data_IF_219464845208
#
_entry.id   IF_219464845208
#
_cell.length_a   1.000
_cell.length_b   1.000
_cell.length_c   1.000
_cell.angle_alpha   90.00
_cell.angle_beta   90.00
_cell.angle_gamma   90.00
#
_symmetry.space_group_name_H-M   'P 1'
#
loop_
_entity.id
_entity.type
_entity.pdbx_description
1 polymer ?
#
# COMPACT_ATOMS: atom_id res chain seq x y z
N UNK A 1 -14.36 -6.20 -12.81
CA UNK A 1 -14.12 -5.03 -12.33
C UNK A 1 -14.36 -5.33 -10.79
N UNK A 2 -13.29 -4.11 -10.82
CA UNK A 2 -13.05 -3.77 -8.87
C UNK A 2 -14.61 -4.17 -8.37
N UNK A 3 -14.37 -4.43 -7.09
CA UNK A 3 -15.85 -4.58 -6.22
C UNK A 3 -15.88 -3.44 -5.10
N UNK A 4 -17.02 -3.27 -4.49
CA UNK A 4 -17.03 -2.64 -3.38
C UNK A 4 -16.50 -1.19 -3.88
N UNK A 5 -15.62 -0.37 -3.01
CA UNK A 5 -15.26 1.05 -3.71
C UNK A 5 -14.31 1.43 -4.99
N UNK A 6 -14.13 0.05 -5.56
CA UNK A 6 -13.00 0.35 -6.78
C UNK A 6 -13.85 1.04 -7.91
N UNK A 7 -15.07 1.55 -7.99
CA UNK A 7 -15.41 2.19 -8.87
C UNK A 7 -15.31 3.52 -8.20
N UNK A 8 -15.46 4.22 -7.24
CA UNK A 8 -15.08 5.49 -6.63
C UNK A 8 -13.64 5.75 -6.97
N UNK A 9 -12.96 4.85 -6.58
CA UNK A 9 -11.15 4.89 -6.74
C UNK A 9 -10.61 4.81 -8.00
N UNK A 10 -11.76 4.25 -9.05
CA UNK A 10 -11.62 4.73 -10.44
C UNK A 10 -11.73 6.18 -11.48
N UNK A 11 -12.64 6.63 -10.53
CA UNK A 11 -13.04 7.79 -11.26
C UNK A 11 -12.51 9.13 -10.34
N UNK A 12 -11.62 8.55 -8.72
CA UNK A 12 -10.75 9.35 -8.22
C UNK A 12 -9.42 9.61 -8.96
N UNK A 13 -8.56 8.69 -9.83
CA UNK A 13 -8.03 8.55 -10.49
C UNK A 13 -8.10 9.01 -11.64
N UNK A 14 -9.15 9.26 -12.55
CA UNK A 14 -9.51 9.66 -13.42
C UNK A 14 -9.77 11.20 -13.47
N UNK A 15 -10.36 12.25 -12.34
CA UNK A 15 -10.24 13.11 -11.68
C UNK A 15 -9.22 13.43 -11.52
N UNK A 16 -8.30 12.99 -10.69
CA UNK A 16 -6.42 13.29 -10.80
C UNK A 16 -5.59 13.39 -12.14
N UNK A 17 -6.09 12.72 -13.16
CA UNK A 17 -5.43 12.82 -14.43
C UNK A 17 -5.88 13.82 -15.43
N UNK A 18 -7.10 13.90 -15.26
CA UNK A 18 -8.18 14.96 -16.22
C UNK A 18 -7.70 16.57 -15.35
N UNK A 19 -7.12 16.33 -13.87
CA UNK A 19 -6.66 17.33 -13.52
C UNK A 19 -5.30 17.55 -13.21
N UNK A 20 -4.47 17.31 -14.13
CA UNK A 20 -3.01 17.56 -14.44
C UNK A 20 -2.42 16.86 -13.00
N UNK A 21 -2.94 15.71 -12.17
CA UNK A 21 -2.17 15.39 -10.88
C UNK A 21 -2.41 16.49 -10.22
N UNK A 22 -2.87 17.30 -9.70
CA UNK A 22 -3.49 17.99 -9.06
C UNK A 22 -5.22 17.48 -8.42
N UNK A 23 -4.47 16.95 -6.76
CA UNK A 23 -5.98 16.31 -6.55
C UNK A 23 -6.52 17.69 -6.12
N UNK A 24 -8.25 17.21 -7.13
CA UNK A 24 -9.07 17.76 -7.10
C UNK A 24 -9.93 18.03 -5.74
N UNK A 25 -10.44 18.79 -5.33
CA UNK A 25 -11.75 19.30 -3.94
C UNK A 25 -12.57 18.03 -3.98
N UNK A 26 -13.39 17.65 -4.77
CA UNK A 26 -14.49 17.08 -5.23
C UNK A 26 -14.40 16.13 -6.63
N UNK A 27 -15.06 15.21 -6.61
CA UNK A 27 -15.58 13.93 -7.38
C UNK A 27 -16.83 14.13 -7.84
N UNK A 28 -17.24 13.85 -9.26
CA UNK A 28 -18.64 13.41 -9.00
C UNK A 28 -18.53 11.82 -9.19
N UNK A 29 -19.37 11.30 -8.37
CA UNK A 29 -19.80 9.78 -8.52
C UNK A 29 -21.14 9.40 -8.40
N UNK A 30 -21.67 8.53 -9.21
CA UNK A 30 -23.50 8.00 -9.30
C UNK A 30 -24.10 9.59 -9.08
N UNK A 31 -23.80 10.37 -9.37
CA UNK A 31 -24.54 12.02 -9.16
C UNK A 31 -24.89 12.71 -7.99
N UNK A 32 -23.25 12.07 -7.44
CA UNK A 32 -23.31 12.76 -5.62
C UNK A 32 -21.47 13.41 -6.31
N UNK A 33 -21.72 14.65 -5.58
CA UNK A 33 -20.20 15.33 -5.69
C UNK A 33 -19.96 14.99 -4.02
N UNK A 34 -18.77 14.49 -4.36
CA UNK A 34 -17.88 13.81 -3.17
C UNK A 34 -16.31 14.36 -3.08
N UNK A 35 -16.26 14.76 -1.30
CA UNK A 35 -15.43 15.06 -1.12
C UNK A 35 -13.91 14.19 -1.66
N UNK A 36 -12.88 14.36 -2.46
CA UNK A 36 -11.71 14.04 -2.29
C UNK A 36 -10.82 13.90 -0.97
N UNK A 37 -12.04 13.07 -0.13
CA UNK A 37 -11.11 12.41 1.12
C UNK A 37 -10.34 11.46 1.12
N UNK A 38 -9.09 11.00 0.17
CA UNK A 38 -8.68 9.99 0.39
C UNK A 38 -7.55 10.09 0.62
N UNK A 39 -6.48 9.15 1.24
CA UNK A 39 -5.08 9.16 0.88
C UNK A 39 -4.75 8.99 -0.44
N UNK A 40 -3.51 9.94 -1.05
CA UNK A 40 -4.30 10.08 -2.54
C UNK A 40 -2.70 9.62 -3.54
N UNK A 41 -1.79 8.61 -2.35
CA UNK A 41 -0.03 7.63 -3.00
C UNK A 41 -1.24 6.98 -3.84
N UNK A 42 -1.72 6.06 -3.79
CA UNK A 42 -2.47 4.85 -4.60
C UNK A 42 -2.88 5.24 -6.04
N UNK A 43 -3.75 6.71 -5.81
CA UNK A 43 -4.21 7.14 -7.13
C UNK A 43 -2.99 7.80 -7.92
N UNK A 44 -2.13 8.20 -7.41
CA UNK A 44 -0.83 8.80 -7.85
C UNK A 44 0.09 7.54 -8.82
N UNK A 45 0.20 6.63 -8.47
CA UNK A 45 0.65 5.90 -8.67
C UNK A 45 0.02 5.00 -9.68
N UNK A 46 -1.21 4.52 -9.43
CA UNK A 46 -2.28 3.92 -11.03
C UNK A 46 -2.81 4.71 -11.63
N UNK A 47 -2.64 6.34 -11.57
CA UNK A 47 -2.39 7.11 -12.79
C UNK A 47 -1.25 7.34 -13.53
N UNK A 48 -0.45 7.82 -12.67
CA UNK A 48 1.11 7.65 -13.57
C UNK A 48 1.06 5.99 -14.44
N UNK A 49 1.30 5.07 -13.63
CA UNK A 49 1.67 4.06 -14.50
C UNK A 49 0.48 3.72 -15.59
N UNK A 50 -0.61 4.23 -15.46
CA UNK A 50 -1.52 4.17 -16.92
C UNK A 50 -1.18 5.24 -17.37
N UNK A 51 -0.31 6.44 -17.21
CA UNK A 51 -0.42 7.14 -18.67
C UNK A 51 1.32 7.38 -18.60
N UNK A 52 2.66 6.74 -18.28
CA UNK A 52 3.65 6.15 -18.22
C UNK A 52 3.73 4.66 -19.36
N UNK A 53 2.75 3.81 -18.86
CA UNK A 53 3.03 2.90 -19.98
C UNK A 53 1.50 2.51 -21.05
N UNK A 54 1.01 3.33 -21.06
CA UNK A 54 0.06 3.56 -21.96
C UNK A 54 -1.11 2.35 -21.67
N UNK A 55 -1.55 1.78 -20.71
CA UNK A 55 -1.91 0.62 -20.06
C UNK A 55 -3.82 1.34 -19.78
N UNK A 56 -4.55 0.41 -19.87
CA UNK A 56 -5.79 0.97 -19.89
C UNK A 56 -6.06 0.92 -18.26
N UNK A 57 -6.46 2.13 -17.36
CA UNK A 57 -6.23 2.34 -16.39
C UNK A 57 -7.25 0.86 -15.30
N UNK A 58 -8.54 0.03 -15.84
CA UNK A 58 -8.94 -1.08 -15.68
C UNK A 58 -7.98 -1.91 -15.42
N UNK A 59 -6.82 -2.19 -16.35
CA UNK A 59 -5.48 -3.22 -16.61
C UNK A 59 -4.99 -3.00 -15.00
N UNK A 60 -4.83 -1.84 -15.33
CA UNK A 60 -3.63 -1.50 -13.68
C UNK A 60 -4.60 -1.85 -12.41
N UNK A 61 -5.78 -1.24 -12.42
CA UNK A 61 -6.50 -1.69 -11.27
C UNK A 61 -6.56 -3.46 -11.18
N UNK A 62 -6.68 -4.01 -12.19
CA UNK A 62 -6.57 -5.80 -12.01
C UNK A 62 -5.31 -5.97 -11.55
N UNK A 63 -4.32 -5.45 -12.11
CA UNK A 63 -2.72 -6.13 -11.85
C UNK A 63 -1.89 -5.80 -10.83
N UNK A 64 -2.39 -4.28 -10.48
CA UNK A 64 -1.51 -3.44 -9.34
C UNK A 64 -1.69 -4.07 -7.62
N UNK A 65 -2.79 -4.63 -7.54
CA UNK A 65 -3.36 -5.37 -6.16
C UNK A 65 -2.07 -6.52 -6.03
N UNK A 66 -2.65 -7.59 -7.04
CA UNK A 66 -1.76 -8.63 -7.63
C UNK A 66 -0.10 -8.63 -7.35
N UNK A 67 0.20 -7.60 -8.26
CA UNK A 67 2.15 -7.21 -8.10
C UNK A 67 2.25 -7.01 -6.93
N UNK A 68 1.40 -5.80 -5.89
CA UNK A 68 1.93 -5.16 -4.83
C UNK A 68 1.76 -6.08 -3.84
N UNK A 69 0.49 -7.22 -4.05
CA UNK A 69 0.62 -8.75 -3.14
C UNK A 69 2.19 -9.06 -3.10
N UNK A 70 2.49 -9.65 -3.56
CA UNK A 70 4.02 -10.30 -4.47
C UNK A 70 5.12 -9.05 -3.58
N UNK A 71 4.96 -8.01 -3.61
CA UNK A 71 5.87 -6.87 -3.34
C UNK A 71 5.78 -7.08 -1.76
N UNK A 72 4.65 -7.19 -0.78
CA UNK A 72 4.40 -6.56 0.31
C UNK A 72 4.91 -8.28 1.26
N UNK A 73 4.46 -9.82 0.22
CA UNK A 73 5.02 -10.22 0.62
C UNK A 73 6.45 -11.06 0.84
N UNK A 74 7.16 -10.66 -0.26
CA UNK A 74 8.63 -10.55 -0.11
C UNK A 74 9.54 -9.61 0.75
N UNK A 75 8.86 -8.63 0.97
CA UNK A 75 9.12 -7.20 2.01
C UNK A 75 8.99 -7.91 3.40
N UNK A 76 8.16 -9.33 3.51
CA UNK A 76 8.00 -9.65 5.06
C UNK A 76 9.03 -10.45 5.33
N UNK A 77 9.69 -10.92 4.13
CA UNK A 77 11.01 -11.82 4.83
C UNK A 77 11.59 -11.38 5.81
N UNK A 78 12.26 -10.59 5.06
CA UNK A 78 13.71 -9.87 6.10
C UNK A 78 12.72 -9.13 7.51
N UNK A 79 11.81 -8.75 7.52
CA UNK A 79 11.52 -8.32 8.72
C UNK A 79 11.18 -9.79 9.52
N UNK A 80 10.34 -10.56 9.03
CA UNK A 80 10.37 -11.71 10.44
C UNK A 80 11.83 -12.63 10.28
N UNK A 81 12.67 -12.93 9.40
CA UNK A 81 14.09 -13.54 9.72
C UNK A 81 14.69 -12.48 10.84
N UNK A 82 14.54 -11.02 10.38
CA UNK A 82 15.33 -10.26 11.88
C UNK A 82 14.99 -10.62 13.05
N UNK A 83 13.31 -10.66 13.03
CA UNK A 83 12.36 -10.85 14.74
C UNK A 83 12.76 -12.61 15.26
N UNK A 84 12.69 -13.48 14.47
CA UNK A 84 12.66 -14.61 14.72
C UNK A 84 14.19 -14.78 14.71
N UNK A 85 15.32 -14.21 14.14
CA UNK A 85 16.64 -14.78 14.30
C UNK A 85 17.03 -16.01 13.74
N UNK A 86 16.65 -16.21 12.24
CA UNK A 86 16.41 -17.77 11.89
C UNK A 86 16.15 -17.39 10.67
N UNK A 87 16.84 -17.43 9.14
CA UNK A 87 15.96 -17.59 8.19
C UNK A 87 15.63 -18.91 7.57
N UNK A 88 15.42 -20.11 8.05
CA UNK A 88 13.99 -21.40 8.42
C UNK A 88 13.29 -20.36 8.70
N UNK A 89 12.97 -20.18 10.01
CA UNK A 89 11.74 -19.51 10.70
C UNK A 89 11.00 -18.46 9.85
N UNK A 90 12.13 -17.35 9.03
CA UNK A 90 11.94 -16.39 8.35
C UNK A 90 10.95 -16.62 7.32
N UNK A 91 11.59 -18.05 6.23
CA UNK A 91 11.17 -18.19 5.10
C UNK A 91 9.83 -19.13 5.77
N UNK A 92 10.26 -19.90 6.81
CA UNK A 92 8.63 -20.28 6.70
C UNK A 92 7.42 -19.42 7.30
N UNK A 93 7.38 -18.60 8.16
CA UNK A 93 6.84 -17.08 8.14
C UNK A 93 6.72 -16.88 6.97
N UNK A 94 7.24 -16.51 6.10
CA UNK A 94 6.52 -15.72 4.67
C UNK A 94 5.91 -16.62 4.00
N UNK A 95 6.01 -17.60 3.80
CA UNK A 95 5.42 -18.99 3.18
C UNK A 95 3.88 -18.68 3.34
N UNK A 96 3.83 -19.04 4.92
CA UNK A 96 2.48 -18.95 5.76
C UNK A 96 1.80 -17.43 5.47
N UNK A 97 2.34 -16.26 5.62
CA UNK A 97 2.15 -15.33 5.40
C UNK A 97 1.31 -15.19 3.57
N UNK A 98 2.32 -15.16 2.85
CA UNK A 98 1.83 -15.44 1.56
C UNK A 98 0.13 -16.67 0.99
N UNK A 99 0.53 -17.29 1.77
CA UNK A 99 -0.76 -18.34 1.76
C UNK A 99 -1.83 -18.25 2.21
N UNK A 100 -2.09 -17.21 3.03
CA UNK A 100 -3.24 -16.93 3.87
C UNK A 100 -4.25 -16.48 3.13
N UNK A 101 -5.18 -16.55 2.92
CA UNK A 101 -5.94 -16.52 1.86
C UNK A 101 -6.78 -15.57 2.34
N UNK A 102 -6.96 -15.19 3.68
CA UNK A 102 -7.13 -13.50 4.14
C UNK A 102 -6.32 -12.31 4.18
N UNK A 103 -5.39 -12.78 3.86
CA UNK A 103 -4.06 -11.37 3.75
C UNK A 103 -4.42 -11.30 2.42
N UNK A 104 -4.46 -11.85 1.25
CA UNK A 104 -4.51 -11.95 -0.26
C UNK A 104 -6.10 -10.92 -0.30
N UNK A 105 -6.81 -11.75 -0.20
CA UNK A 105 -8.62 -11.08 -0.44
C UNK A 105 -8.88 -10.08 0.09
N UNK A 106 -8.47 -9.12 0.78
CA UNK A 106 -8.99 -8.19 1.50
C UNK A 106 -7.95 -7.15 1.06
N UNK A 107 -6.32 -7.23 0.04
CA UNK A 107 -6.13 -6.84 -0.53
C UNK A 107 -6.49 -6.45 -2.30
N UNK A 108 -7.34 -7.60 -2.71
CA UNK A 108 -7.65 -7.47 -3.73
C UNK A 108 -9.25 -6.92 -4.06
N UNK A 109 -9.53 -7.17 -3.01
CA UNK A 109 -11.40 -6.59 -3.13
C UNK A 109 -11.28 -5.15 -3.54
N UNK A 110 -12.33 -4.35 -4.04
CA UNK A 110 -12.37 -3.04 -4.18
C UNK A 110 -11.27 -1.83 -4.89
N UNK A 111 -10.56 -2.66 -5.52
CA UNK A 111 -9.80 -2.14 -6.23
C UNK A 111 -7.86 -1.76 -5.58
N UNK A 112 -7.88 -2.36 -4.47
CA UNK A 112 -6.94 -2.50 -3.12
C UNK A 112 -5.56 -1.56 -3.84
N UNK A 113 -5.85 -0.68 -4.41
CA UNK A 113 -4.24 0.05 -5.15
C UNK A 113 -3.60 0.74 -4.13
N UNK A 114 -4.50 1.25 -2.94
CA UNK A 114 -3.94 2.17 -1.54
C UNK A 114 -3.86 1.17 -0.77
N UNK A 115 -5.25 0.22 -0.63
CA UNK A 115 -4.59 -1.04 0.78
C UNK A 115 -2.87 -1.94 0.88
N UNK A 116 -2.78 -2.32 -0.95
CA UNK A 116 -1.76 -2.88 -1.00
C UNK A 116 -0.36 -2.12 -1.21
N UNK A 117 -0.21 -0.69 -0.79
CA UNK A 117 0.49 0.46 -0.89
C UNK A 117 0.47 0.52 0.70
N UNK A 118 -0.38 0.78 1.40
CA UNK A 118 -0.11 0.80 2.87
C UNK A 118 0.22 -0.38 3.75
N UNK A 119 -0.35 -1.65 2.97
CA UNK A 119 0.17 -2.78 3.54
C UNK A 119 1.72 -2.81 3.38
N UNK A 120 2.64 -2.74 1.55
CA UNK A 120 3.85 -2.65 1.70
C UNK A 120 4.30 -2.22 2.33
N UNK A 121 3.91 -0.75 2.78
CA UNK A 121 4.97 0.44 3.57
C UNK A 121 4.96 -0.09 4.64
N UNK A 122 3.89 -0.03 5.74
CA UNK A 122 3.44 -1.16 6.68
C UNK A 122 4.71 -1.58 7.29
N UNK A 123 5.45 -2.85 6.53
CA UNK A 123 5.68 -4.25 6.49
C UNK A 123 7.78 -3.47 6.70
N UNK A 124 7.94 -2.25 5.65
CA UNK A 124 8.90 -1.82 5.63
C UNK A 124 9.30 -1.09 6.65
N UNK A 125 8.15 -0.13 6.90
CA UNK A 125 8.09 0.54 8.27
C UNK A 125 8.61 -0.11 9.30
N UNK A 126 7.69 -1.33 9.68
CA UNK A 126 8.57 -2.04 10.91
C UNK A 126 9.85 -2.53 10.73
N UNK A 127 10.01 -2.77 9.45
CA UNK A 127 11.78 -3.57 9.65
C UNK A 127 12.28 -2.35 9.78
N UNK A 128 12.49 -1.39 9.31
CA UNK A 128 13.41 -0.53 9.30
C UNK A 128 12.95 0.58 10.80
N UNK A 129 11.79 0.57 11.65
CA UNK A 129 11.90 0.62 13.03
C UNK A 129 12.36 -0.05 13.70
N UNK A 130 12.40 -1.60 13.54
CA UNK A 130 12.93 -2.96 14.45
C UNK A 130 14.70 -2.89 14.45
N UNK A 131 15.07 -2.63 12.88
CA UNK A 131 16.29 -2.76 12.65
C UNK A 131 17.25 -1.05 13.39
N UNK A 132 15.94 -0.02 13.37
CA UNK A 132 16.68 1.39 14.26
C UNK A 132 17.12 0.85 15.86
N UNK A 133 15.77 0.33 16.21
CA UNK A 133 16.37 -0.57 17.96
C UNK A 133 17.18 -1.35 17.78
N UNK A 134 17.62 -2.31 16.90
CA UNK A 134 18.27 -3.07 17.12
C UNK A 134 19.81 -2.98 16.56
N UNK A 135 20.02 -1.98 15.53
CA UNK A 135 21.40 -1.72 15.05
C UNK A 135 22.01 -0.63 15.84
N UNK A 136 20.99 0.61 15.87
CA UNK A 136 21.27 1.59 16.23
C UNK A 136 21.71 2.85 14.73
N UNK A 137 21.45 2.47 13.92
CA UNK A 137 22.25 2.88 12.61
C UNK A 137 20.96 4.13 11.74
N UNK A 138 21.61 5.12 11.94
CA UNK A 138 21.34 6.52 11.65
C UNK A 138 20.39 6.22 9.99
N UNK A 139 20.58 5.50 9.40
CA UNK A 139 19.94 5.36 7.99
C UNK A 139 18.75 4.78 8.20
N UNK A 140 18.15 3.82 9.00
CA UNK A 140 16.93 3.25 9.29
C UNK A 140 16.76 4.30 10.26
N UNK A 141 16.31 5.74 10.59
CA UNK A 141 15.36 7.00 11.01
C UNK A 141 15.37 7.30 9.26
N UNK A 142 15.82 7.74 8.48
CA UNK A 142 15.18 8.02 6.98
C UNK A 142 14.61 7.00 6.49
N UNK A 143 14.58 5.72 6.65
CA UNK A 143 13.96 4.44 5.82
C UNK A 143 12.38 4.54 6.55
N UNK A 144 12.72 4.72 8.27
CA UNK A 144 11.38 4.60 8.89
C UNK A 144 10.24 6.30 8.59
N UNK A 145 10.87 7.21 8.32
CA UNK A 145 10.05 7.94 7.80
C UNK A 145 9.51 7.94 6.76
N UNK A 146 10.63 7.59 5.71
CA UNK A 146 10.72 7.56 4.57
C UNK A 146 8.76 6.89 4.37
N UNK A 147 9.40 5.54 5.05
CA UNK A 147 8.01 4.19 4.68
C UNK A 147 7.07 4.77 5.62
N UNK A 148 7.10 5.03 6.87
CA UNK A 148 6.08 5.35 7.50
C UNK A 148 5.09 6.93 6.74
N UNK A 149 5.50 7.84 5.89
CA UNK A 149 5.07 9.20 5.18
C UNK A 149 4.40 8.24 3.97
N UNK A 150 4.80 7.04 3.46
CA UNK A 150 4.25 5.90 2.76
C UNK A 150 3.18 5.31 2.95
N UNK A 151 3.42 5.09 4.28
CA UNK A 151 1.94 4.15 4.67
C UNK A 151 0.83 5.48 4.95
N UNK A 152 0.85 6.69 5.51
CA UNK A 152 -0.17 8.08 6.03
C UNK A 152 -0.34 8.22 5.04
N UNK A 153 0.22 8.24 3.63
CA UNK A 153 0.03 8.60 2.29
C UNK A 153 -0.79 7.88 1.05
N UNK A 154 -0.77 6.07 2.13
CA UNK A 154 -1.29 5.29 0.81
C UNK A 154 -2.96 4.79 1.58
N UNK A 155 -3.03 4.83 2.78
CA UNK A 155 -4.45 3.96 3.47
C UNK A 155 -4.27 4.13 4.97
N UNK A 156 -5.74 4.84 5.69
CA UNK A 156 -5.69 4.94 6.82
C UNK A 156 -5.78 4.35 7.72
N UNK A 157 -6.12 3.07 7.57
CA UNK A 157 -5.96 1.82 8.27
C UNK A 157 -4.78 1.04 8.86
N UNK A 158 -4.04 1.16 7.13
CA UNK A 158 -2.65 0.95 7.68
C UNK A 158 -2.17 1.74 8.48
N UNK A 159 -2.01 2.99 8.20
CA UNK A 159 -1.92 4.18 9.63
C UNK A 159 -1.98 3.60 10.61
N UNK A 160 -2.92 3.44 11.42
CA UNK A 160 -3.51 3.49 12.58
C UNK A 160 -3.00 1.48 13.33
N UNK A 161 -2.56 0.73 11.90
CA UNK A 161 -2.05 -0.33 12.67
C UNK A 161 -0.43 -0.20 12.46
N UNK A 162 0.34 0.67 11.38
CA UNK A 162 1.43 0.87 11.60
C UNK A 162 1.43 1.74 13.58
N UNK A 163 1.35 3.16 13.59
CA UNK A 163 0.96 3.49 14.99
C UNK A 163 1.19 2.33 16.12
N UNK A 164 0.03 1.48 15.91
CA UNK A 164 -0.18 0.63 17.20
C UNK A 164 0.65 -0.35 17.37
N UNK A 165 1.18 -0.96 16.34
CA UNK A 165 2.69 -1.46 16.33
C UNK A 165 3.97 -1.12 16.72
N UNK A 166 4.22 0.09 16.50
CA UNK A 166 5.58 0.57 16.71
C UNK A 166 5.24 1.03 18.67
N UNK A 167 4.41 1.29 18.89
CA UNK A 167 4.37 1.29 20.31
C UNK A 167 4.41 0.45 21.00
N UNK A 168 4.58 -1.31 20.86
CA UNK A 168 4.41 -2.52 21.87
C UNK A 168 5.94 -2.77 21.25
#
# INVERSE_FOLDING_TARGET
>A
FPVSDGGLFYVMVKALQANHYIVPAFVEFNGISMPFAYPPLGFYVAGLASDVFHIPLIEVFRWMPAIGSIFFSVAFYPLATSVLKSNLKGTLATVFFALMPRSISFYIMGGGITRVLGMLFLILTLFSAHKLFTTHSKKYIWMTILFGSGVVLSHPEATLHTVSLCLV
#
